data_IF_860312401577
#
_entry.id   IF_860312401577
#
_cell.length_a   1.000
_cell.length_b   1.000
_cell.length_c   1.000
_cell.angle_alpha   90.00
_cell.angle_beta   90.00
_cell.angle_gamma   90.00
#
_symmetry.space_group_name_H-M   'P 1'
#
loop_
_entity.id
_entity.type
_entity.pdbx_description
1 polymer ?
#
# COMPACT_ATOMS: atom_id res chain seq x y z
N UNK A 1 36.72 -27.45 -8.03
CA UNK A 1 35.82 -28.64 -6.97
C UNK A 1 34.31 -27.66 -6.35
N UNK A 2 34.54 -25.94 -6.66
CA UNK A 2 33.66 -25.80 -5.53
C UNK A 2 32.29 -25.25 -6.19
N UNK A 3 31.79 -25.37 -7.49
CA UNK A 3 31.14 -25.19 -8.06
C UNK A 3 29.95 -26.59 -7.91
N UNK A 4 29.56 -27.44 -7.34
CA UNK A 4 28.88 -28.31 -6.44
C UNK A 4 27.74 -28.07 -5.54
N UNK A 5 28.86 -27.99 -4.70
CA UNK A 5 28.28 -27.36 -3.28
C UNK A 5 27.51 -26.14 -3.69
N UNK A 6 27.73 -25.33 -4.01
CA UNK A 6 26.62 -23.67 -4.38
C UNK A 6 25.34 -24.07 -4.85
N UNK A 7 25.07 -25.42 -5.45
CA UNK A 7 23.90 -25.50 -6.49
C UNK A 7 22.90 -26.48 -5.13
N UNK A 8 23.85 -27.25 -4.65
CA UNK A 8 23.02 -28.32 -3.49
C UNK A 8 22.21 -27.39 -2.60
N UNK A 9 23.24 -26.25 -1.81
CA UNK A 9 22.33 -25.26 -1.21
C UNK A 9 21.40 -24.14 -1.52
N UNK A 10 21.48 -23.96 -2.76
CA UNK A 10 20.53 -23.55 -3.68
C UNK A 10 19.05 -23.83 -3.50
N UNK A 11 19.51 -25.24 -3.91
CA UNK A 11 17.68 -26.56 -4.39
C UNK A 11 17.34 -26.73 -2.62
N UNK A 12 18.08 -27.18 -1.80
CA UNK A 12 17.55 -27.19 -0.32
C UNK A 12 16.73 -26.03 0.06
N UNK A 13 17.25 -24.78 0.01
CA UNK A 13 16.48 -23.16 0.62
C UNK A 13 15.41 -23.20 -0.47
N UNK A 14 15.68 -23.07 -1.93
CA UNK A 14 13.78 -23.28 -2.56
C UNK A 14 12.58 -23.92 -1.45
N UNK A 15 13.22 -25.79 -1.95
CA UNK A 15 12.65 -26.82 -1.27
C UNK A 15 11.61 -26.21 0.52
N UNK A 16 12.52 -25.49 1.18
CA UNK A 16 11.99 -25.04 2.75
C UNK A 16 11.07 -24.11 2.79
N UNK A 17 11.47 -23.12 1.76
CA UNK A 17 10.63 -22.35 1.74
C UNK A 17 9.63 -22.35 1.42
N UNK A 18 9.20 -23.16 0.05
CA UNK A 18 7.97 -23.79 -0.12
C UNK A 18 7.13 -24.20 0.30
N UNK A 19 7.76 -25.89 1.38
CA UNK A 19 6.92 -26.08 2.56
C UNK A 19 6.66 -25.51 3.71
N UNK A 20 7.38 -23.95 3.85
CA UNK A 20 6.70 -22.72 5.10
C UNK A 20 5.84 -22.22 3.99
N UNK A 21 5.75 -21.82 3.15
CA UNK A 21 4.73 -21.29 2.64
C UNK A 21 3.34 -21.92 2.66
N UNK A 22 3.41 -23.39 1.92
CA UNK A 22 2.34 -24.11 1.89
C UNK A 22 1.63 -24.59 3.27
N UNK A 23 2.41 -24.58 4.80
CA UNK A 23 1.62 -24.89 5.55
C UNK A 23 1.13 -23.75 6.18
N UNK A 24 2.05 -22.51 5.88
CA UNK A 24 1.26 -21.12 6.64
C UNK A 24 -0.53 -21.28 5.86
N UNK A 25 0.07 -21.50 4.37
CA UNK A 25 -1.54 -21.63 3.63
C UNK A 25 -2.54 -22.52 4.04
N UNK A 26 -2.17 -23.68 4.59
CA UNK A 26 -3.63 -24.68 5.07
C UNK A 26 -3.74 -24.29 6.56
N UNK A 27 -2.73 -23.76 7.13
CA UNK A 27 -3.64 -23.20 8.59
C UNK A 27 -4.20 -21.87 8.20
N UNK A 28 -4.50 -21.29 7.28
CA UNK A 28 -5.53 -20.31 6.87
C UNK A 28 -7.08 -21.08 6.72
N UNK A 29 -7.11 -22.43 6.75
CA UNK A 29 -8.19 -23.06 6.55
C UNK A 29 -9.26 -23.95 7.19
N UNK A 30 -9.17 -23.43 8.51
CA UNK A 30 -9.45 -24.00 9.53
C UNK A 30 -10.38 -23.16 10.77
N UNK A 31 -10.99 -21.91 9.96
CA UNK A 31 -12.02 -21.26 11.23
C UNK A 31 -13.28 -21.52 9.75
N UNK A 32 -14.37 -22.08 9.22
CA UNK A 32 -15.17 -22.16 8.36
C UNK A 32 -16.21 -22.73 9.36
N UNK A 33 -16.34 -23.25 10.15
CA UNK A 33 -17.99 -24.00 10.75
C UNK A 33 -18.67 -23.08 11.61
N UNK A 34 -19.93 -23.23 10.74
CA UNK A 34 -21.30 -22.65 11.01
C UNK A 34 -21.20 -22.82 12.87
N UNK A 35 -22.23 -21.73 13.16
CA UNK A 35 -23.00 -22.07 13.76
C UNK A 35 -24.00 -20.50 13.83
N UNK A 36 -25.65 -21.33 13.34
CA UNK A 36 -26.97 -20.33 13.87
C UNK A 36 -26.68 -20.28 15.14
N UNK A 37 -27.65 -19.12 15.63
CA UNK A 37 -28.26 -18.42 16.43
C UNK A 37 -27.81 -17.67 17.53
N UNK A 38 -28.66 -16.92 17.52
CA UNK A 38 -29.06 -15.64 18.95
C UNK A 38 -27.91 -15.06 19.76
N UNK A 39 -27.93 -13.49 19.04
CA UNK A 39 -27.32 -12.40 20.36
C UNK A 39 -26.19 -12.46 20.65
N UNK A 40 -24.71 -11.79 20.40
CA UNK A 40 -24.28 -10.85 21.43
C UNK A 40 -23.59 -10.24 20.38
N UNK A 41 -23.64 -8.86 21.05
CA UNK A 41 -22.62 -7.82 20.64
C UNK A 41 -20.94 -7.84 20.73
N UNK A 42 -20.53 -8.09 20.39
CA UNK A 42 -18.48 -8.44 20.68
C UNK A 42 -18.03 -7.84 18.96
N UNK A 43 -18.31 -6.57 18.40
CA UNK A 43 -17.16 -6.30 17.64
C UNK A 43 -16.03 -6.40 18.51
N UNK A 44 -15.42 -7.67 18.18
CA UNK A 44 -13.91 -7.14 18.52
C UNK A 44 -13.40 -6.21 18.01
N UNK A 45 -13.09 -5.11 18.43
CA UNK A 45 -12.31 -3.52 17.95
C UNK A 45 -10.98 -3.96 17.87
N UNK A 46 -10.38 -5.05 17.04
CA UNK A 46 -8.94 -4.95 17.13
C UNK A 46 -8.21 -3.55 17.18
N UNK A 47 -8.29 -3.50 18.42
CA UNK A 47 -7.08 -2.25 18.26
C UNK A 47 -5.35 -2.12 17.69
N UNK A 48 -5.26 -1.80 16.46
CA UNK A 48 -4.06 -1.13 16.21
C UNK A 48 -3.75 -0.04 16.69
N UNK A 49 -2.45 -0.40 17.57
CA UNK A 49 -1.79 0.36 18.13
C UNK A 49 -0.81 0.70 16.91
N UNK A 50 -0.81 1.91 16.37
CA UNK A 50 -0.59 2.72 15.46
C UNK A 50 0.17 3.56 16.17
N UNK A 51 1.80 3.24 15.89
CA UNK A 51 2.83 4.62 16.77
C UNK A 51 2.85 5.56 15.78
N UNK A 52 2.07 6.95 15.98
CA UNK A 52 2.09 7.61 14.92
C UNK A 52 3.14 8.71 15.45
N UNK A 53 3.48 9.03 13.81
CA UNK A 53 5.17 9.47 13.60
C UNK A 53 4.27 11.34 13.20
N UNK A 54 5.00 12.53 13.87
CA UNK A 54 5.12 13.39 13.90
C UNK A 54 5.96 14.41 13.16
N UNK A 55 5.86 14.88 11.93
CA UNK A 55 7.33 16.06 11.60
C UNK A 55 6.69 17.06 11.17
N UNK A 56 7.47 18.07 11.20
CA UNK A 56 7.09 19.37 10.82
C UNK A 56 8.42 20.20 9.40
N UNK A 57 7.57 20.55 8.31
CA UNK A 57 8.53 20.79 7.55
C UNK A 57 7.77 22.32 7.22
N UNK A 58 9.36 23.48 6.79
CA UNK A 58 8.67 24.74 6.29
C UNK A 58 8.29 24.74 4.60
N UNK A 59 7.30 25.29 4.49
CA UNK A 59 7.01 25.60 3.16
C UNK A 59 7.71 26.41 2.71
N UNK A 60 8.61 26.70 2.01
CA UNK A 60 9.35 27.41 1.03
C UNK A 60 8.57 28.26 0.32
N UNK A 61 9.45 29.59 -0.23
CA UNK A 61 8.34 30.41 -1.09
C UNK A 61 8.40 29.66 -2.78
N UNK A 62 9.32 28.74 -2.78
CA UNK A 62 9.06 27.87 -3.99
C UNK A 62 8.91 26.83 -4.15
N UNK A 63 8.03 26.57 -2.98
CA UNK A 63 7.22 25.39 -2.77
C UNK A 63 5.83 25.25 -3.70
N UNK A 64 5.69 24.67 -4.90
CA UNK A 64 4.51 25.06 -5.87
C UNK A 64 2.93 23.98 -4.94
N UNK A 65 3.87 22.99 -4.65
CA UNK A 65 2.20 22.44 -4.15
C UNK A 65 2.76 21.19 -3.47
N UNK A 66 1.21 20.61 -2.74
CA UNK A 66 1.63 19.79 -1.64
C UNK A 66 0.82 18.04 -2.15
N UNK A 67 1.48 17.50 -2.55
CA UNK A 67 0.34 15.77 -2.42
C UNK A 67 -0.01 14.88 -1.25
N UNK A 68 -1.05 14.88 -0.78
CA UNK A 68 -1.08 14.16 0.27
C UNK A 68 -2.08 12.87 -0.32
N UNK A 69 -1.90 11.57 -0.15
CA UNK A 69 -2.68 10.62 -0.95
C UNK A 69 -2.90 9.14 -0.05
N UNK A 70 -3.63 8.53 -0.21
CA UNK A 70 -3.69 7.05 -0.06
C UNK A 70 -2.63 6.07 -0.76
N UNK A 71 -2.34 4.63 0.07
CA UNK A 71 -1.61 3.87 -0.75
C UNK A 71 -1.74 3.33 -2.20
N UNK A 72 -3.28 3.76 -2.53
CA UNK A 72 -3.87 3.06 -3.87
C UNK A 72 -2.99 4.50 -5.05
N UNK A 73 -2.54 5.65 -4.76
CA UNK A 73 -1.53 6.26 -5.58
C UNK A 73 -0.22 6.23 -5.31
N UNK A 74 0.65 5.58 -4.53
CA UNK A 74 1.47 5.62 -4.35
C UNK A 74 2.23 4.10 -4.57
N UNK A 75 1.13 2.89 -5.15
CA UNK A 75 1.76 1.67 -5.48
C UNK A 75 1.60 1.20 -6.92
N UNK A 76 0.94 2.39 -6.91
CA UNK A 76 1.12 2.25 -8.87
C UNK A 76 2.16 3.53 -9.86
N UNK A 77 2.15 4.81 -8.53
CA UNK A 77 2.67 5.64 -9.52
C UNK A 77 3.89 6.04 -8.19
N UNK A 78 5.19 6.55 -9.28
CA UNK A 78 6.30 7.24 -8.09
C UNK A 78 5.84 8.65 -7.49
N UNK A 79 6.53 8.94 -6.63
CA UNK A 79 6.96 10.22 -6.22
C UNK A 79 7.02 11.44 -7.75
N UNK A 80 7.68 11.50 -8.37
CA UNK A 80 8.18 11.97 -9.15
C UNK A 80 6.74 12.15 -10.45
N UNK A 81 6.68 11.43 -10.71
CA UNK A 81 5.60 10.84 -11.76
C UNK A 81 4.47 11.17 -11.40
N UNK A 82 3.98 11.38 -10.27
CA UNK A 82 2.82 12.14 -10.00
C UNK A 82 2.82 13.23 -9.65
N UNK A 83 4.24 14.11 -9.31
CA UNK A 83 4.43 15.63 -9.89
C UNK A 83 4.31 15.76 -11.04
N UNK A 84 5.06 15.18 -11.78
CA UNK A 84 5.08 15.26 -13.56
C UNK A 84 3.45 15.32 -14.13
N UNK A 85 2.93 14.67 -13.71
CA UNK A 85 1.32 14.49 -13.85
C UNK A 85 0.72 15.61 -13.48
N UNK A 86 0.49 16.38 -12.27
CA UNK A 86 -0.59 17.17 -12.03
C UNK A 86 0.68 18.67 -11.95
N UNK A 87 1.83 18.49 -12.21
CA UNK A 87 2.31 20.21 -12.27
C UNK A 87 1.97 21.34 -13.24
N UNK A 88 1.33 21.10 -14.15
CA UNK A 88 1.05 22.05 -15.43
C UNK A 88 -0.25 21.63 -15.02
N UNK A 89 -1.29 21.55 -14.11
CA UNK A 89 -2.75 21.81 -13.48
C UNK A 89 -3.19 22.65 -12.45
N UNK A 90 -3.53 23.96 -12.81
CA UNK A 90 -3.20 25.03 -11.35
C UNK A 90 -5.14 24.56 -11.06
N UNK A 91 -5.84 24.24 -11.52
CA UNK A 91 -6.75 24.10 -10.06
C UNK A 91 -6.28 22.63 -9.39
N UNK A 92 -6.53 22.97 -8.36
CA UNK A 92 -6.09 22.10 -6.87
C UNK A 92 -7.36 20.96 -7.46
N UNK A 93 -8.12 20.93 -7.20
CA UNK A 93 -9.25 19.87 -7.74
C UNK A 93 -9.27 18.91 -9.05
N UNK A 94 -9.16 19.86 -10.15
CA UNK A 94 -8.95 19.28 -11.31
C UNK A 94 -7.50 18.53 -10.90
N UNK A 95 -6.64 18.66 -10.83
CA UNK A 95 -5.04 17.98 -10.10
C UNK A 95 -5.28 16.64 -9.53
N UNK A 96 -5.44 17.06 -8.27
CA UNK A 96 -6.07 15.81 -7.56
C UNK A 96 -7.04 14.70 -8.12
N UNK A 97 -8.07 14.58 -9.36
CA UNK A 97 -8.80 13.96 -9.84
C UNK A 97 -8.08 13.64 -11.13
N UNK A 98 -6.89 14.57 -11.46
CA UNK A 98 -6.01 13.62 -12.61
C UNK A 98 -5.12 12.10 -11.89
N UNK A 99 -4.74 12.45 -10.84
CA UNK A 99 -4.50 11.55 -9.91
C UNK A 99 -4.77 10.77 -9.61
N UNK A 100 -6.27 10.81 -9.32
CA UNK A 100 -6.99 9.30 -9.03
C UNK A 100 -7.77 8.77 -9.80
N UNK A 101 -7.89 9.15 -11.31
CA UNK A 101 -8.08 8.87 -12.53
C UNK A 101 -6.86 7.94 -13.11
N UNK A 102 -5.70 8.62 -12.90
CA UNK A 102 -4.93 7.86 -13.57
C UNK A 102 -4.19 6.75 -12.63
N UNK A 103 -4.65 7.16 -10.65
CA UNK A 103 -4.11 5.40 -9.99
C UNK A 103 -5.51 4.44 -10.97
N UNK A 104 -6.54 4.70 -11.06
CA UNK A 104 -7.77 3.71 -11.45
C UNK A 104 -7.71 3.29 -12.63
N UNK A 105 -6.96 3.94 -13.65
CA UNK A 105 -6.43 3.33 -15.18
C UNK A 105 -5.37 1.98 -14.79
N UNK A 106 -4.34 2.21 -13.83
CA UNK A 106 -3.36 1.47 -13.84
C UNK A 106 -3.93 0.16 -12.40
N UNK A 107 -5.36 0.04 -12.57
CA UNK A 107 -6.04 -1.01 -11.98
C UNK A 107 -5.48 -1.14 -10.04
N UNK A 108 -4.94 0.08 -9.66
CA UNK A 108 -4.49 0.48 -8.37
C UNK A 108 -5.98 -1.01 -7.41
N UNK A 109 -5.23 -1.33 -6.28
CA UNK A 109 -5.95 -2.52 -5.61
C UNK A 109 -6.12 -1.69 -4.75
N UNK A 110 -5.26 -1.18 -3.57
CA UNK A 110 -5.90 0.40 -2.53
C UNK A 110 -7.11 1.24 -3.11
N UNK A 111 -7.43 1.51 -1.86
CA UNK A 111 -8.00 3.12 -1.81
C UNK A 111 -7.60 4.01 -2.60
N UNK A 112 -8.30 4.31 -3.12
CA UNK A 112 -7.82 5.92 -3.97
C UNK A 112 -8.40 7.31 -3.06
N UNK A 113 -7.91 7.96 -2.66
CA UNK A 113 -8.18 8.91 -2.56
C UNK A 113 -6.73 10.12 -2.45
N UNK A 114 -7.10 11.52 -3.06
CA UNK A 114 -5.84 12.32 -2.44
C UNK A 114 -6.49 13.83 -2.36
N UNK A 115 -5.53 14.57 -1.86
CA UNK A 115 -5.67 16.09 -1.70
C UNK A 115 -4.29 16.64 -2.11
N UNK A 116 -5.00 17.90 -3.28
CA UNK A 116 -3.98 18.81 -3.86
C UNK A 116 -3.85 20.06 -3.22
N UNK A 117 -2.73 20.54 -2.54
CA UNK A 117 -2.84 22.12 -1.76
C UNK A 117 -1.81 22.81 -2.99
N UNK A 118 -2.15 23.57 -3.42
CA UNK A 118 -1.20 24.71 -3.96
C UNK A 118 -1.23 26.07 -3.34
N UNK A 119 0.10 26.59 -3.13
CA UNK A 119 0.33 27.64 -2.62
C UNK A 119 0.63 28.51 -3.54
N UNK A 120 0.19 29.99 -3.47
CA UNK A 120 0.28 31.16 -3.97
C UNK A 120 1.79 31.86 -4.06
#
# INVERSE_FOLDING_TARGET
>A
MSHSVQSHVRAKSKETMRKAYLGARAKTRESTEETHGVGNAASTRQSKTSDLVVGAERVDPDTEFVILASTGIWEVMKNQEAVNLIKHIENPQAASECLAKEASNRMSRGSISCLVIRFD
#
